data_IF_641709912900
#
_entry.id   IF_641709912900
#
_cell.length_a   1.000
_cell.length_b   1.000
_cell.length_c   1.000
_cell.angle_alpha   90.00
_cell.angle_beta   90.00
_cell.angle_gamma   90.00
#
_symmetry.space_group_name_H-M   'P 1'
#
loop_
_entity.id
_entity.type
_entity.pdbx_description
1 polymer ?
#
# COMPACT_ATOMS: atom_id res chain seq x y z
N UNK A 1 3.49 -11.14 16.69
CA UNK A 1 4.81 -11.23 15.90
C UNK A 1 5.56 -9.92 15.34
N UNK A 2 6.32 -9.73 15.71
CA UNK A 2 7.07 -8.59 15.04
C UNK A 2 7.54 -8.48 13.31
N UNK A 3 6.86 -7.11 13.04
CA UNK A 3 7.11 -6.42 11.43
C UNK A 3 8.53 -7.44 11.16
N UNK A 4 9.77 -7.09 11.44
CA UNK A 4 10.75 -8.16 11.20
C UNK A 4 10.96 -9.49 10.72
N UNK A 5 10.14 -10.22 11.68
CA UNK A 5 10.31 -11.66 11.67
C UNK A 5 8.87 -12.54 10.58
N UNK A 6 7.81 -11.63 10.44
CA UNK A 6 7.09 -11.24 9.31
C UNK A 6 7.55 -11.45 8.10
N UNK A 7 7.99 -10.49 7.73
CA UNK A 7 8.64 -10.11 6.30
C UNK A 7 9.83 -11.24 5.98
N UNK A 8 10.60 -11.59 7.70
CA UNK A 8 11.43 -12.86 7.28
C UNK A 8 10.69 -14.40 6.82
N UNK A 9 9.77 -14.30 7.07
CA UNK A 9 8.82 -15.31 6.89
C UNK A 9 8.00 -15.36 5.53
N UNK A 10 8.01 -14.27 5.55
CA UNK A 10 7.20 -13.74 4.14
C UNK A 10 7.96 -14.45 2.58
N UNK A 11 7.21 -15.36 1.78
CA UNK A 11 7.44 -16.28 0.99
C UNK A 11 7.17 -15.30 -0.52
N UNK A 12 7.90 -14.53 -1.12
CA UNK A 12 7.68 -13.56 -2.31
C UNK A 12 7.17 -14.32 -3.58
N UNK A 13 6.59 -13.48 -4.34
CA UNK A 13 5.98 -14.05 -5.34
C UNK A 13 6.89 -14.07 -6.42
N UNK A 14 7.35 -13.25 -6.79
CA UNK A 14 8.26 -13.10 -7.86
C UNK A 14 9.63 -12.44 -7.79
N UNK A 15 10.70 -12.19 -8.14
CA UNK A 15 11.77 -12.09 -8.05
C UNK A 15 11.92 -10.47 -7.72
N UNK A 16 10.94 -9.48 -8.06
CA UNK A 16 10.79 -8.25 -7.25
C UNK A 16 10.77 -8.44 -6.13
N UNK A 17 9.66 -9.02 -6.07
CA UNK A 17 9.70 -8.94 -4.19
C UNK A 17 10.93 -9.87 -3.31
N UNK A 18 11.51 -10.85 -4.16
CA UNK A 18 12.32 -11.12 -3.83
C UNK A 18 13.76 -10.59 -2.98
N UNK A 19 14.12 -9.36 -4.24
CA UNK A 19 14.79 -8.33 -4.08
C UNK A 19 14.31 -7.46 -3.49
N UNK A 20 13.27 -6.94 -3.31
CA UNK A 20 12.51 -5.97 -2.08
C UNK A 20 12.66 -5.99 -0.68
N UNK A 21 12.16 -7.60 -0.63
CA UNK A 21 12.32 -8.21 0.50
C UNK A 21 13.80 -8.43 1.48
N UNK A 22 14.73 -8.64 0.46
CA UNK A 22 16.57 -8.12 0.93
C UNK A 22 16.32 -6.89 1.48
N UNK A 23 16.15 -5.76 0.77
CA UNK A 23 16.45 -4.48 1.19
C UNK A 23 15.79 -3.94 2.66
N UNK A 24 14.54 -4.50 2.19
CA UNK A 24 14.19 -4.48 3.41
C UNK A 24 14.11 -4.58 4.56
N UNK A 25 14.47 -5.95 4.97
CA UNK A 25 14.97 -6.63 5.94
C UNK A 25 16.46 -6.13 5.94
N UNK A 26 17.46 -5.30 5.46
CA UNK A 26 18.97 -4.67 5.23
C UNK A 26 18.77 -3.22 5.93
N UNK A 27 17.21 -2.60 5.59
CA UNK A 27 17.44 -1.25 5.86
C UNK A 27 16.65 -1.58 7.56
N UNK A 28 15.50 -2.56 8.15
CA UNK A 28 15.09 -2.72 8.98
C UNK A 28 16.43 -2.77 10.30
N UNK A 29 17.45 -4.17 9.86
CA UNK A 29 18.82 -4.29 10.25
C UNK A 29 19.76 -3.37 10.73
N UNK A 30 19.59 -2.12 9.91
CA UNK A 30 20.88 -0.89 9.52
C UNK A 30 20.26 0.28 9.96
N UNK A 31 18.91 0.21 10.27
CA UNK A 31 18.21 1.56 10.79
C UNK A 31 17.43 1.37 12.47
N UNK A 32 17.68 2.24 13.17
CA UNK A 32 16.87 2.38 14.20
C UNK A 32 15.88 3.15 13.57
N UNK A 33 15.54 4.21 13.12
CA UNK A 33 14.64 4.88 13.07
C UNK A 33 13.85 4.82 11.86
N UNK A 34 14.09 3.56 11.07
CA UNK A 34 13.42 3.36 9.76
C UNK A 34 11.55 3.40 9.99
N UNK A 35 11.16 3.15 10.82
CA UNK A 35 9.52 3.47 11.35
C UNK A 35 9.23 5.04 11.26
N UNK A 36 10.21 5.96 11.36
CA UNK A 36 9.55 7.82 11.29
C UNK A 36 10.43 7.89 9.54
N UNK A 37 9.79 9.16 8.93
CA UNK A 37 10.41 9.85 8.35
C UNK A 37 11.22 11.14 8.30
N UNK A 38 11.77 10.71 9.61
CA UNK A 38 13.71 11.33 10.19
C UNK A 38 14.37 10.46 9.37
N UNK A 39 14.28 9.22 9.53
CA UNK A 39 15.15 8.73 7.94
C UNK A 39 14.76 9.34 6.83
N UNK A 40 15.92 10.07 5.90
CA UNK A 40 15.60 10.65 5.18
C UNK A 40 15.97 9.86 3.74
N UNK A 41 16.61 8.38 3.98
CA UNK A 41 17.00 7.50 3.37
C UNK A 41 15.83 6.71 2.73
N UNK A 42 15.18 5.96 3.55
CA UNK A 42 13.93 5.04 3.50
C UNK A 42 13.54 5.04 4.99
N UNK A 43 12.19 4.58 4.73
CA UNK A 43 11.28 4.50 5.66
C UNK A 43 10.17 3.87 5.30
N UNK A 44 9.39 2.85 6.55
CA UNK A 44 8.41 2.20 6.32
C UNK A 44 7.04 2.62 5.74
N UNK A 45 6.60 2.25 5.47
CA UNK A 45 5.01 2.56 4.65
C UNK A 45 4.20 1.05 4.79
N UNK A 46 3.18 1.47 4.67
CA UNK A 46 1.82 0.25 4.56
C UNK A 46 0.67 0.97 3.77
N UNK A 47 0.49 -0.15 2.91
CA UNK A 47 -0.59 0.26 1.86
C UNK A 47 -1.77 -1.54 2.04
N UNK A 48 -2.62 -0.90 1.44
CA UNK A 48 -3.66 -1.54 1.47
C UNK A 48 -4.48 -2.03 -0.51
N UNK A 49 -4.67 -3.16 -0.37
CA UNK A 49 -5.06 -3.51 -1.94
C UNK A 49 -6.45 -4.38 -1.20
N UNK A 50 -7.45 -2.71 -1.28
CA UNK A 50 -8.63 -2.73 -0.83
C UNK A 50 -9.72 -3.26 -1.84
N UNK A 51 -10.70 -5.16 -1.42
CA UNK A 51 -11.83 -5.49 -2.42
C UNK A 51 -12.57 -5.18 -1.97
N UNK A 52 -13.91 -5.37 -2.41
CA UNK A 52 -15.38 -5.79 -2.26
C UNK A 52 -14.86 -7.32 -1.49
N UNK A 53 -16.39 -7.16 -1.17
CA UNK A 53 -16.55 -9.01 -0.67
C UNK A 53 -16.77 -9.83 -1.76
N UNK A 54 -16.82 -9.60 -2.75
CA UNK A 54 -17.35 -10.43 -3.94
C UNK A 54 -15.75 -10.33 -4.98
N UNK A 55 -15.06 -9.76 -4.38
CA UNK A 55 -13.29 -9.68 -5.24
C UNK A 55 -13.59 -9.64 -6.66
N UNK A 56 -14.14 -8.53 -6.99
CA UNK A 56 -14.59 -7.71 -8.54
C UNK A 56 -14.22 -6.53 -8.43
N UNK A 57 -14.06 -5.85 -7.26
CA UNK A 57 -13.58 -4.57 -7.87
C UNK A 57 -12.68 -4.40 -6.59
N UNK A 58 -11.75 -2.97 -7.15
CA UNK A 58 -10.70 -2.40 -6.07
C UNK A 58 -11.47 -0.94 -5.85
N UNK A 59 -10.64 -0.51 -4.58
CA UNK A 59 -10.93 0.58 -3.89
C UNK A 59 -9.62 1.61 -4.38
N UNK A 60 -9.45 2.47 -4.84
CA UNK A 60 -8.51 3.53 -5.25
C UNK A 60 -9.20 5.00 -4.96
N UNK A 61 -8.05 5.92 -4.29
CA UNK A 61 -8.13 7.32 -4.14
C UNK A 61 -7.21 8.18 -5.39
N UNK A 62 -7.44 9.49 -5.70
CA UNK A 62 -7.32 9.93 -6.80
C UNK A 62 -6.16 11.10 -6.13
N UNK A 63 -4.51 10.79 -5.69
CA UNK A 63 -3.64 11.03 -5.19
C UNK A 63 -3.11 12.16 -5.82
N UNK A 64 -3.60 13.63 -4.66
CA UNK A 64 -3.08 14.90 -5.66
C UNK A 64 -1.86 15.16 -5.41
N UNK A 65 -0.53 14.54 -5.55
CA UNK A 65 0.84 14.98 -5.28
C UNK A 65 0.91 13.44 -6.82
N UNK A 66 0.70 12.77 -7.27
CA UNK A 66 0.78 12.03 -8.18
C UNK A 66 -0.11 12.06 -8.88
N UNK A 67 -0.70 13.00 -9.26
CA UNK A 67 -1.81 13.35 -10.33
C UNK A 67 -2.30 11.67 -10.82
N UNK A 68 -2.70 11.01 -10.03
CA UNK A 68 -3.00 9.88 -10.36
C UNK A 68 -4.03 9.08 -9.49
N UNK A 69 -4.75 7.98 -9.78
CA UNK A 69 -5.37 7.00 -9.18
C UNK A 69 -4.57 6.11 -8.49
N UNK A 70 -4.33 5.71 -7.02
CA UNK A 70 -3.53 4.81 -6.27
C UNK A 70 -4.25 4.39 -5.41
N UNK A 71 -3.78 3.11 -5.05
CA UNK A 71 -4.02 2.24 -3.78
C UNK A 71 -4.23 3.12 -2.75
N UNK A 72 -4.56 2.67 -1.48
CA UNK A 72 -4.34 3.66 -0.18
C UNK A 72 -3.65 3.34 0.59
N UNK A 73 -2.93 4.15 1.65
CA UNK A 73 -1.91 4.19 2.64
C UNK A 73 -1.06 4.32 2.98
N UNK A 74 -0.11 4.65 3.69
CA UNK A 74 0.63 6.06 4.50
C UNK A 74 1.67 5.51 5.13
N UNK A 75 2.44 6.18 5.78
CA UNK A 75 4.04 5.92 6.57
C UNK A 75 3.33 5.76 7.75
N UNK A 76 4.89 4.97 8.64
CA UNK A 76 4.12 4.43 9.59
C UNK A 76 4.31 5.15 10.64
N UNK A 77 5.04 6.35 10.78
CA UNK A 77 5.33 7.11 11.96
C UNK A 77 5.48 7.04 13.20
N UNK A 78 6.09 5.85 13.36
CA UNK A 78 6.43 5.32 14.23
C UNK A 78 5.62 4.46 14.89
N UNK A 79 4.55 3.76 14.01
CA UNK A 79 3.91 2.61 14.36
C UNK A 79 4.39 1.47 13.88
N UNK A 80 4.70 0.40 14.54
CA UNK A 80 5.47 -1.13 13.82
C UNK A 80 4.12 -1.83 13.65
N UNK A 81 3.07 -1.79 14.14
CA UNK A 81 1.84 -2.56 13.38
C UNK A 81 1.46 -1.80 11.79
N UNK A 82 1.97 -2.44 10.94
CA UNK A 82 1.35 -1.61 9.35
C UNK A 82 0.54 -2.50 9.35
N UNK A 83 -0.48 -3.31 9.87
CA UNK A 83 -1.65 -3.77 9.59
C UNK A 83 -2.92 -2.48 10.28
N UNK A 84 -2.23 -2.23 11.33
CA UNK A 84 -3.16 -1.30 11.75
C UNK A 84 -2.99 0.18 11.40
N UNK A 85 -2.12 0.58 10.54
CA UNK A 85 -1.15 1.30 9.95
C UNK A 85 -2.32 1.38 8.37
N UNK A 86 -1.86 0.53 7.77
CA UNK A 86 -3.21 0.22 6.56
C UNK A 86 -4.71 0.04 7.02
N UNK A 87 -5.13 -0.76 7.76
CA UNK A 87 -6.30 -0.19 8.10
C UNK A 87 -6.83 0.98 9.06
N UNK A 88 -5.71 1.84 9.19
CA UNK A 88 -6.27 3.59 10.09
C UNK A 88 -6.10 4.13 8.14
N UNK A 89 -5.11 4.39 7.75
CA UNK A 89 -5.38 4.75 6.06
C UNK A 89 -6.83 4.84 5.25
N UNK A 90 -7.25 3.50 5.17
CA UNK A 90 -8.09 2.90 4.37
C UNK A 90 -9.10 4.10 5.00
N UNK A 91 -9.37 3.87 6.30
CA UNK A 91 -10.97 4.70 7.19
C UNK A 91 -10.70 6.24 6.62
N UNK A 92 -8.80 6.59 6.61
CA UNK A 92 -9.03 8.12 6.47
C UNK A 92 -9.03 8.79 5.31
N UNK A 93 -8.87 8.11 4.31
CA UNK A 93 -8.63 8.83 3.23
C UNK A 93 -9.89 8.13 2.15
N UNK A 94 -10.37 7.04 2.70
CA UNK A 94 -11.75 6.69 1.68
C UNK A 94 -12.97 6.88 2.36
N UNK A 95 -12.98 6.96 4.04
CA UNK A 95 -14.20 7.27 4.45
C UNK A 95 -15.07 5.97 5.21
N UNK A 96 -14.71 4.65 4.40
CA UNK A 96 -14.95 3.57 4.53
C UNK A 96 -15.00 3.17 6.04
N UNK A 97 -16.07 2.45 6.86
CA UNK A 97 -15.90 2.56 8.29
C UNK A 97 -15.38 0.64 8.52
N UNK A 98 -16.25 0.42 7.74
CA UNK A 98 -16.14 -1.49 8.03
C UNK A 98 -15.42 -1.92 6.97
N UNK A 99 -14.11 -1.49 7.27
CA UNK A 99 -13.08 -2.54 6.62
C UNK A 99 -12.16 -3.31 7.42
N UNK A 100 -11.78 -4.60 7.13
CA UNK A 100 -11.16 -5.62 7.51
C UNK A 100 -9.78 -6.38 6.37
N UNK A 101 -8.71 -6.72 7.92
CA UNK A 101 -8.24 -8.17 6.54
C UNK A 101 -8.90 -9.01 5.76
N UNK A 102 -8.23 -9.60 4.99
CA UNK A 102 -8.78 -10.75 4.12
C UNK A 102 -7.57 -12.08 4.96
N UNK A 103 -6.89 -11.88 5.26
CA UNK A 103 -5.32 -12.37 6.00
C UNK A 103 -4.98 -11.00 7.25
N UNK A 104 -4.21 -11.15 7.93
CA UNK A 104 -3.17 -10.91 9.05
C UNK A 104 -1.82 -11.16 8.53
N UNK A 105 -1.73 -11.82 7.58
CA UNK A 105 -0.53 -12.04 6.85
C UNK A 105 -0.26 -10.79 5.75
N UNK A 106 0.99 -10.41 5.88
CA UNK A 106 1.52 -9.64 4.82
C UNK A 106 1.31 -10.30 3.25
N UNK A 107 0.92 -9.40 2.41
CA UNK A 107 0.00 -9.64 0.96
C UNK A 107 1.29 -9.51 0.17
N UNK A 108 2.09 -8.39 0.19
CA UNK A 108 2.74 -8.00 -1.16
C UNK A 108 3.95 -6.78 -0.65
N UNK A 109 5.70 -7.55 -0.75
CA UNK A 109 6.01 -6.38 -0.20
C UNK A 109 6.62 -5.40 -1.94
N UNK A 110 7.27 -4.24 -1.40
CA UNK A 110 7.21 -3.41 -2.62
C UNK A 110 8.34 -2.16 -1.99
N UNK A 111 9.77 -2.11 -2.73
CA UNK A 111 10.52 -0.67 -2.26
C UNK A 111 10.00 0.22 -3.49
N UNK A 112 9.62 1.39 -2.85
CA UNK A 112 9.51 2.75 -4.12
C UNK A 112 9.62 3.40 -4.03
N UNK A 113 10.27 3.76 -5.06
CA UNK A 113 11.07 5.62 -5.09
C UNK A 113 10.56 6.77 -4.72
N UNK A 114 10.59 7.41 -4.38
CA UNK A 114 9.55 9.15 -4.35
C UNK A 114 10.80 9.90 -4.66
N UNK A 115 10.40 10.49 -5.39
CA UNK A 115 11.53 11.47 -6.26
C UNK A 115 11.26 13.08 -5.33
N UNK A 116 12.13 14.01 -5.58
CA UNK A 116 12.69 14.88 -4.55
C UNK A 116 11.21 15.63 -4.61
N UNK A 117 10.33 16.54 -3.93
CA UNK A 117 9.72 17.39 -4.00
C UNK A 117 9.15 18.67 -2.63
N UNK A 118 8.28 19.04 -3.24
CA UNK A 118 7.70 20.56 -2.29
C UNK A 118 6.88 20.12 -1.34
N UNK A 119 6.90 19.71 -0.06
CA UNK A 119 6.01 19.44 0.87
C UNK A 119 5.63 20.54 1.81
N UNK A 120 4.87 21.31 1.62
CA UNK A 120 4.65 22.86 2.62
C UNK A 120 5.76 24.02 2.70
N UNK A 121 6.21 23.94 1.59
CA UNK A 121 7.33 24.90 1.62
C UNK A 121 8.48 24.81 1.52
N UNK A 122 8.80 23.23 2.18
CA UNK A 122 10.04 22.74 2.08
C UNK A 122 10.30 21.78 1.36
N UNK A 123 11.57 21.44 1.21
CA UNK A 123 12.03 20.20 -0.22
C UNK A 123 12.43 19.21 0.57
N UNK A 124 12.05 18.31 0.37
CA UNK A 124 12.45 16.66 0.33
C UNK A 124 12.91 15.94 -0.28
N UNK A 125 13.75 15.63 -0.17
CA UNK A 125 15.06 14.94 -1.16
C UNK A 125 14.40 13.83 -1.64
N UNK A 126 14.63 12.81 -2.68
CA UNK A 126 14.02 11.43 -3.42
C UNK A 126 14.92 10.63 -1.99
N UNK A 127 14.28 9.90 -1.39
CA UNK A 127 13.78 8.45 -0.69
C UNK A 127 12.93 7.36 -1.24
N UNK A 128 13.59 6.17 -0.21
CA UNK A 128 12.59 4.82 -0.55
C UNK A 128 11.60 4.60 0.53
N UNK A 129 9.99 4.50 -0.03
CA UNK A 129 9.66 3.90 0.75
C UNK A 129 9.58 2.25 1.15
N UNK A 130 9.50 1.43 1.70
CA UNK A 130 10.01 0.30 2.42
C UNK A 130 8.37 -0.19 2.91
N UNK A 131 7.47 -0.65 1.17
CA UNK A 131 6.47 -0.72 1.75
C UNK A 131 6.03 -2.58 1.83
N UNK A 132 4.70 -2.10 2.94
CA UNK A 132 3.93 -3.55 2.91
C UNK A 132 3.02 -3.30 2.97
N UNK A 133 2.32 -4.24 1.99
CA UNK A 133 0.83 -4.25 1.41
C UNK A 133 0.02 -5.36 2.06
N UNK A 134 -1.12 -5.06 2.38
CA UNK A 134 -2.22 -5.88 2.90
C UNK A 134 -3.09 -6.00 2.15
N UNK A 135 -3.82 -7.40 1.53
CA UNK A 135 -5.16 -7.27 1.35
C UNK A 135 -6.76 -7.48 2.53
N UNK A 136 -7.18 -6.38 1.86
CA UNK A 136 -8.51 -5.79 3.23
C UNK A 136 -9.63 -5.71 2.23
N UNK A 137 -10.77 -6.24 2.98
CA UNK A 137 -12.02 -6.49 2.36
C UNK A 137 -12.68 -5.48 3.35
N UNK A 138 -13.42 -3.96 2.04
CA UNK A 138 -14.44 -3.69 2.70
C UNK A 138 -15.88 -3.84 1.72
N UNK A 139 -17.13 -3.05 2.22
CA UNK A 139 -18.26 -3.17 1.73
C UNK A 139 -18.45 -1.92 0.60
N UNK A 140 -18.54 -2.25 -0.80
CA UNK A 140 -18.64 -1.56 -1.75
C UNK A 140 -19.85 -0.47 -1.69
N UNK A 141 -21.15 -0.83 -1.24
CA UNK A 141 -22.02 0.10 -0.74
C UNK A 141 -22.35 1.26 0.39
N UNK A 142 -20.81 1.35 1.06
CA UNK A 142 -20.38 2.29 1.23
C UNK A 142 -20.71 4.02 1.20
N UNK A 143 -20.44 4.75 1.74
CA UNK A 143 -20.52 5.98 1.53
C UNK A 143 -19.08 6.32 1.55
N UNK A 144 -18.46 6.69 0.20
CA UNK A 144 -16.80 7.22 -0.13
C UNK A 144 -17.09 8.76 0.30
N UNK A 145 -16.22 9.17 1.17
CA UNK A 145 -15.40 10.99 1.47
C UNK A 145 -13.97 10.73 0.91
N UNK A 146 -13.73 11.82 0.56
CA UNK A 146 -12.67 12.12 0.15
C UNK A 146 -11.60 12.90 1.26
N UNK A 147 -10.48 12.76 1.51
CA UNK A 147 -9.30 13.72 3.02
C UNK A 147 -8.67 14.54 1.69
N UNK A 148 -9.36 15.93 1.48
CA UNK A 148 -9.00 17.07 0.82
C UNK A 148 -7.48 17.17 0.72
N UNK A 149 -7.04 16.75 1.69
CA UNK A 149 -5.39 17.89 1.72
C UNK A 149 -4.16 16.39 0.88
N UNK A 150 -5.09 15.43 0.49
CA UNK A 150 -4.33 14.36 0.37
C UNK A 150 -4.75 13.52 -1.16
N UNK A 151 -6.28 13.58 -1.02
CA UNK A 151 -6.69 13.48 -2.25
C UNK A 151 -8.16 13.86 -2.95
N UNK A 152 -8.17 14.17 -3.95
CA UNK A 152 -9.44 14.61 -4.66
C UNK A 152 -10.63 13.41 -5.22
N UNK A 153 -10.63 12.05 -5.09
CA UNK A 153 -11.30 11.19 -5.68
C UNK A 153 -11.24 10.19 -4.97
N UNK A 154 -12.14 9.23 -4.52
CA UNK A 154 -12.44 8.00 -4.35
C UNK A 154 -13.25 6.90 -4.92
N UNK A 155 -13.26 5.70 -5.47
CA UNK A 155 -13.70 5.14 -6.38
C UNK A 155 -13.62 3.73 -6.24
N UNK A 156 -14.41 2.83 -6.65
CA UNK A 156 -14.39 1.54 -6.87
C UNK A 156 -14.37 1.06 -8.52
N UNK A 157 -13.41 0.46 -8.46
CA UNK A 157 -12.97 -0.07 -10.07
C UNK A 157 -13.06 -1.33 -9.98
N UNK A 158 -13.49 -1.76 -11.20
CA UNK A 158 -13.12 -3.14 -11.60
C UNK A 158 -11.79 -3.59 -11.51
N UNK A 159 -11.01 -4.67 -11.37
CA UNK A 159 -10.06 -5.22 -11.31
C UNK A 159 -9.02 -4.37 -12.39
N UNK A 160 -9.32 -4.86 -13.62
CA UNK A 160 -8.36 -3.97 -14.93
C UNK A 160 -8.53 -2.37 -15.06
N UNK A 161 -10.19 -2.12 -14.85
CA UNK A 161 -10.45 -0.79 -14.48
C UNK A 161 -9.25 0.11 -13.36
N UNK A 162 -8.88 -0.69 -12.64
CA UNK A 162 -7.98 -0.05 -11.38
C UNK A 162 -6.40 0.34 -11.64
N UNK A 163 -6.38 -0.85 -12.90
CA UNK A 163 -4.90 -0.76 -13.11
C UNK A 163 -4.76 0.16 -14.36
N UNK A 164 -6.10 0.40 -15.34
CA UNK A 164 -5.87 1.11 -16.59
C UNK A 164 -6.12 2.61 -16.06
N UNK A 165 -6.75 3.05 -14.69
CA UNK A 165 -7.03 4.48 -14.59
C UNK A 165 -6.00 4.80 -13.64
N UNK A 166 -4.58 4.09 -13.46
CA UNK A 166 -3.50 4.86 -12.75
C UNK A 166 -2.36 5.28 -14.68
N UNK A 167 -2.25 6.43 -13.50
CA UNK A 167 -1.47 7.08 -14.95
C UNK A 167 0.21 6.91 -14.35
N UNK A 168 0.58 6.05 -13.31
CA UNK A 168 1.66 5.33 -13.36
C UNK A 168 2.21 4.18 -14.13
N UNK A 169 2.77 4.33 -15.11
CA UNK A 169 2.98 3.22 -15.80
C UNK A 169 3.75 1.98 -15.14
N UNK A 170 4.57 2.27 -14.24
CA UNK A 170 5.49 1.25 -13.58
C UNK A 170 4.68 0.41 -12.25
N UNK A 171 4.06 1.41 -11.63
CA UNK A 171 2.90 0.98 -11.07
C UNK A 171 2.00 -0.29 -11.51
N UNK A 172 1.07 0.47 -12.62
CA UNK A 172 -0.11 -0.32 -13.59
C UNK A 172 0.66 -1.78 -14.34
N UNK A 173 2.10 -2.08 -14.54
CA UNK A 173 2.52 -3.13 -15.10
C UNK A 173 3.39 -3.91 -14.06
N UNK A 174 3.89 -3.25 -12.49
CA UNK A 174 4.54 -4.33 -11.60
C UNK A 174 4.11 -4.35 -10.25
N UNK A 175 3.17 -3.57 -9.89
CA UNK A 175 2.32 -3.61 -8.91
C UNK A 175 1.17 -4.17 -9.14
N UNK A 176 0.27 -3.41 -9.67
CA UNK A 176 -1.20 -3.48 -9.83
C UNK A 176 -2.08 -4.61 -10.26
N UNK A 177 -1.41 -4.93 -11.17
CA UNK A 177 -1.29 -6.53 -12.33
C UNK A 177 -1.05 -7.08 -11.04
N UNK A 178 0.15 -7.66 -10.46
CA UNK A 178 0.60 -8.52 -9.38
C UNK A 178 0.03 -8.53 -8.66
N UNK A 179 -0.98 -7.35 -7.87
CA UNK A 179 -1.97 -7.82 -6.53
C UNK A 179 -3.28 -8.58 -7.07
N UNK A 180 -3.52 -7.91 -8.33
CA UNK A 180 -4.87 -8.48 -9.01
C UNK A 180 -4.84 -9.96 -8.91
N UNK A 181 -3.45 -10.65 -9.49
CA UNK A 181 -3.03 -11.85 -10.11
C UNK A 181 -3.12 -12.42 -8.13
N UNK A 182 -2.43 -11.94 -7.28
CA UNK A 182 -2.10 -12.62 -6.57
C UNK A 182 -3.80 -12.62 -5.58
N UNK A 183 -4.07 -11.82 -5.56
CA UNK A 183 -5.85 -11.59 -5.39
C UNK A 183 -6.45 -12.62 -5.58
N UNK A 184 -6.18 -13.07 -7.08
CA UNK A 184 -7.20 -14.22 -7.69
C UNK A 184 -7.02 -15.52 -7.49
N UNK A 185 -5.45 -15.66 -7.06
CA UNK A 185 -5.00 -16.81 -6.17
C UNK A 185 -5.37 -17.11 -4.65
N UNK A 186 -5.64 -15.85 -3.79
CA UNK A 186 -5.86 -16.02 -2.84
C UNK A 186 -7.37 -16.44 -2.71
N UNK A 187 -8.51 -15.85 -3.55
CA UNK A 187 -9.69 -16.06 -3.54
C UNK A 187 -9.88 -17.42 -4.27
N UNK A 188 -9.05 -17.84 -5.18
CA UNK A 188 -9.29 -19.31 -5.17
C UNK A 188 -8.82 -20.11 -4.56
N UNK A 189 -8.30 -19.99 -3.50
CA UNK A 189 -7.85 -20.98 -2.43
C UNK A 189 -8.73 -21.52 -1.58
N UNK A 190 -9.57 -20.36 -1.34
CA UNK A 190 -10.29 -20.39 0.32
C UNK A 190 -11.82 -20.34 -0.69
N UNK A 191 -12.28 -21.27 -1.65
CA UNK A 191 -13.56 -21.21 -2.13
C UNK A 191 -13.47 -22.99 -2.70
#
# INVERSE_FOLDING_TARGET
MDILTQIENYRPYNEQEERDKGLILDCLRAFEDVFTRENALAHMTASAWVVNERFDRVLMAYHNLYDSWSWLGGHADGDEDLLAVALKEVREESGVKNVRPASEDIFSLEVLTVDGHMKRGKYVSSHLHLNVTYLLIADDTNVLTVKPDENSGVKWFTLDGAVEASSEPWFREHIYNKLNEKMRQFHAEKK
#
